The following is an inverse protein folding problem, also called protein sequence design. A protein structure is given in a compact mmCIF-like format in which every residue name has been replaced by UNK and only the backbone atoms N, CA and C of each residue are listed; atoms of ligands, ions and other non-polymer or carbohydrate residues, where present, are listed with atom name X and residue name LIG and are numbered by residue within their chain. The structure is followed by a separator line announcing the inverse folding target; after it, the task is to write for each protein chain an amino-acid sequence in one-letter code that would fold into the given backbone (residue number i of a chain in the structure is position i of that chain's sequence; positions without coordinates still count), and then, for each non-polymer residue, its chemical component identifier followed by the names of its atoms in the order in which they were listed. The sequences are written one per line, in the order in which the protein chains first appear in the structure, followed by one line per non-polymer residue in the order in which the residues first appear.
data_IF_035577000478
#
_entry.id   IF_035577000478
#
_cell.length_a   1.000
_cell.length_b   1.000
_cell.length_c   1.000
_cell.angle_alpha   90.00
_cell.angle_beta   90.00
_cell.angle_gamma   90.00
#
_symmetry.space_group_name_H-M   'P 1'
#
loop_
_entity.id
_entity.type
_entity.pdbx_description
1 polymer ?
#
# COMPACT_ATOMS: atom_id res chain seq x y z
N UNK A 1 -5.08 -5.11 -15.11
CA UNK A 1 -6.42 -5.13 -14.11
C UNK A 1 -6.48 -4.63 -12.92
N UNK A 2 -7.65 -4.18 -12.89
CA UNK A 2 -8.24 -3.52 -11.46
C UNK A 2 -9.11 -3.96 -11.11
N UNK A 3 -8.74 -4.38 -9.68
CA UNK A 3 -9.99 -4.69 -8.54
C UNK A 3 -10.20 -3.35 -7.50
N UNK A 4 -11.17 -3.20 -7.36
CA UNK A 4 -12.06 -1.93 -6.38
C UNK A 4 -13.00 -2.25 -4.88
N UNK A 5 -12.54 -2.12 -4.08
CA UNK A 5 -13.20 -2.45 -2.91
C UNK A 5 -14.10 -1.40 -2.01
N UNK A 6 -15.39 -1.54 -1.86
CA UNK A 6 -15.75 -0.56 -1.48
C UNK A 6 -16.90 -0.78 -0.05
N UNK A 7 -17.34 -0.33 0.81
CA UNK A 7 -17.63 -0.38 2.04
C UNK A 7 -18.92 -0.60 1.48
N UNK A 8 -20.19 -0.90 2.69
CA UNK A 8 -21.86 -0.56 2.82
C UNK A 8 -22.58 0.31 2.66
N UNK A 9 -21.52 1.38 2.27
CA UNK A 9 -22.25 3.31 1.90
C UNK A 9 -21.72 3.08 1.10
N UNK A 10 -21.23 2.59 -0.06
CA UNK A 10 -20.58 2.53 -1.59
C UNK A 10 -19.28 3.33 -1.35
N UNK A 11 -18.73 3.18 -0.39
CA UNK A 11 -17.24 4.32 -0.49
C UNK A 11 -16.15 3.73 -0.82
N UNK A 12 -15.28 4.01 -1.22
CA UNK A 12 -14.12 3.13 -1.73
C UNK A 12 -13.05 3.09 -0.84
N UNK A 13 -12.87 1.79 -0.51
CA UNK A 13 -11.90 1.80 0.76
C UNK A 13 -10.70 1.02 0.61
N UNK A 14 -10.34 0.18 -0.96
CA UNK A 14 -9.13 -0.61 -1.28
C UNK A 14 -9.36 -0.70 -2.73
N UNK A 15 -8.31 -0.11 -2.98
CA UNK A 15 -8.01 -0.66 -4.74
C UNK A 15 -6.66 -0.90 -4.94
N UNK A 16 -6.40 -2.18 -6.06
CA UNK A 16 -5.79 -2.82 -6.31
C UNK A 16 -5.45 -2.62 -8.05
N UNK A 17 -4.11 -2.24 -7.85
CA UNK A 17 -3.77 -2.27 -9.26
C UNK A 17 -2.55 -3.34 -9.76
N UNK A 18 -2.61 -4.40 -10.72
CA UNK A 18 -1.65 -5.09 -11.44
C UNK A 18 -0.85 -4.30 -12.43
N UNK A 19 0.26 -3.45 -12.27
CA UNK A 19 0.74 -2.94 -13.34
C UNK A 19 1.93 -4.07 -13.67
N UNK A 20 1.68 -4.65 -15.04
CA UNK A 20 2.64 -5.65 -15.38
C UNK A 20 3.69 -5.20 -15.86
N UNK A 21 4.39 -4.21 -15.79
CA UNK A 21 5.65 -3.96 -16.19
C UNK A 21 6.71 -4.04 -14.70
N UNK A 22 6.28 -4.84 -13.87
CA UNK A 22 7.50 -5.36 -12.69
C UNK A 22 6.66 -6.19 -12.14
N UNK A 23 7.74 -6.84 -11.44
CA UNK A 23 7.21 -8.34 -10.53
C UNK A 23 6.56 -7.68 -9.10
N UNK A 24 5.56 -6.57 -9.55
CA UNK A 24 4.89 -6.22 -7.88
C UNK A 24 3.50 -5.87 -8.14
N UNK A 25 2.66 -5.92 -7.48
CA UNK A 25 1.40 -5.87 -6.88
C UNK A 25 1.44 -4.59 -6.15
N UNK A 26 0.22 -3.84 -6.44
CA UNK A 26 0.24 -2.51 -5.51
C UNK A 26 -1.42 -2.97 -4.62
N UNK A 27 -1.28 -2.66 -3.50
CA UNK A 27 -2.90 -2.16 -3.06
C UNK A 27 -3.36 -0.91 -2.53
N UNK A 28 -3.94 -0.23 -2.33
CA UNK A 28 -3.95 1.21 -1.60
C UNK A 28 -5.05 1.28 -0.93
N UNK A 29 -4.81 1.68 0.52
CA UNK A 29 -6.05 1.68 1.17
C UNK A 29 -6.27 3.15 1.76
N UNK A 30 -7.42 3.44 1.64
CA UNK A 30 -8.36 4.54 1.96
C UNK A 30 -8.42 4.57 3.26
N UNK A 31 -8.50 6.33 3.40
CA UNK A 31 -9.00 7.13 4.78
C UNK A 31 -10.37 6.56 5.12
N UNK A 32 -11.05 6.94 5.89
CA UNK A 32 -12.75 6.52 6.27
C UNK A 32 -13.57 7.76 5.28
N UNK A 33 -12.66 8.57 4.71
CA UNK A 33 -13.10 9.37 3.11
C UNK A 33 -13.38 9.11 2.46
N UNK A 34 -12.73 7.89 1.99
CA UNK A 34 -12.91 7.21 0.78
C UNK A 34 -12.17 7.57 -0.30
N UNK A 35 -11.36 8.70 0.24
CA UNK A 35 -10.50 9.37 -0.98
C UNK A 35 -9.25 9.62 -0.80
N UNK A 36 -8.97 9.97 0.34
CA UNK A 36 -7.90 10.29 1.20
C UNK A 36 -6.78 9.24 1.38
N UNK A 37 -5.72 8.83 0.91
CA UNK A 37 -4.51 7.43 1.10
C UNK A 37 -4.18 7.58 2.51
N UNK A 38 -4.42 6.37 3.02
CA UNK A 38 -3.78 6.22 4.51
C UNK A 38 -2.56 5.71 4.16
N UNK A 39 -2.47 4.50 3.58
CA UNK A 39 -1.11 3.46 2.89
C UNK A 39 -1.36 2.63 1.99
N UNK A 40 -0.29 2.26 1.22
CA UNK A 40 0.11 1.36 0.09
C UNK A 40 0.93 0.48 0.24
N UNK A 41 0.39 -0.76 -0.03
CA UNK A 41 1.15 -1.84 0.50
C UNK A 41 1.59 -2.87 -1.19
N UNK A 42 3.24 -3.11 -1.23
CA UNK A 42 3.36 -3.23 -2.67
C UNK A 42 4.08 -4.65 -2.21
N UNK A 43 3.62 -5.55 -3.01
CA UNK A 43 3.61 -6.99 -2.99
C UNK A 43 4.61 -7.53 -4.24
N UNK A 44 5.55 -8.72 -4.32
CA UNK A 44 6.70 -9.69 -4.84
C UNK A 44 5.26 -10.12 -5.25
N UNK A 45 4.89 -10.27 -6.74
CA UNK A 45 4.30 -10.95 -7.36
C UNK A 45 4.56 -12.72 -7.51
N UNK A 46 5.85 -12.86 -7.81
CA UNK A 46 6.11 -14.11 -7.85
C UNK A 46 6.04 -15.39 -6.49
N UNK A 47 6.46 -14.51 -5.69
CA UNK A 47 6.19 -14.78 -3.66
C UNK A 47 4.91 -14.43 -3.04
N UNK A 48 4.06 -13.30 -3.63
CA UNK A 48 2.87 -12.92 -2.81
C UNK A 48 3.30 -12.07 -1.54
N UNK A 49 4.96 -12.31 -1.38
CA UNK A 49 4.79 -11.77 -0.24
C UNK A 49 5.13 -10.12 -0.13
N UNK A 50 5.08 -9.67 1.24
CA UNK A 50 4.91 -7.90 0.98
C UNK A 50 6.35 -7.54 1.33
N UNK A 51 6.45 -6.05 0.25
CA UNK A 51 8.22 -6.19 0.30
C UNK A 51 7.86 -4.47 0.91
N UNK A 52 7.05 -3.28 0.87
CA UNK A 52 6.82 -2.22 1.40
C UNK A 52 5.56 -2.28 2.02
N UNK A 53 5.46 -1.23 2.89
CA UNK A 53 4.09 -0.64 3.24
C UNK A 53 4.59 0.95 3.68
N UNK A 54 3.65 1.80 2.66
CA UNK A 54 4.38 3.64 2.55
C UNK A 54 3.04 3.72 3.06
N UNK A 55 3.19 4.83 4.27
CA UNK A 55 2.31 5.27 5.35
C UNK A 55 2.16 6.80 4.77
N UNK A 56 0.95 7.72 4.65
CA UNK A 56 1.14 8.64 3.95
C UNK A 56 0.11 9.33 5.61
N UNK A 57 0.65 10.70 5.39
CA UNK A 57 0.13 12.14 6.69
C UNK A 57 -1.03 12.00 6.35
N UNK A 58 -1.98 12.98 6.88
CA UNK A 58 -3.36 13.50 7.32
C UNK A 58 -3.53 14.09 5.50
N UNK A 59 -2.93 14.46 4.77
CA UNK A 59 -3.12 14.69 3.51
C UNK A 59 -3.12 13.94 2.18
N UNK A 60 -3.24 12.43 2.42
CA UNK A 60 -2.80 11.40 1.45
C UNK A 60 -1.73 11.61 0.88
N UNK A 61 -0.87 13.08 0.88
CA UNK A 61 0.00 12.76 -0.15
C UNK A 61 1.28 12.64 0.62
N UNK A 62 1.43 13.88 1.38
CA UNK A 62 3.14 13.35 1.88
C UNK A 62 3.22 11.97 2.74
N UNK A 63 4.35 11.34 2.39
CA UNK A 63 5.30 10.12 2.75
C UNK A 63 5.18 10.69 4.26
N UNK A 64 4.55 9.88 5.58
CA UNK A 64 5.20 9.82 6.97
C UNK A 64 6.66 9.22 7.38
N UNK A 65 6.06 7.78 6.31
CA UNK A 65 7.38 6.63 7.24
C UNK A 65 7.07 5.58 6.12
N UNK A 66 7.76 4.48 5.56
CA UNK A 66 8.21 3.51 5.11
C UNK A 66 8.10 2.27 6.12
N UNK A 67 7.51 1.17 6.15
CA UNK A 67 8.14 -0.04 6.39
C UNK A 67 8.74 -0.98 5.46
N UNK A 68 9.57 -1.62 5.25
CA UNK A 68 10.85 -2.68 4.78
C UNK A 68 10.27 -4.01 5.38
N UNK A 69 10.11 -5.00 4.43
CA UNK A 69 10.36 -6.17 4.54
C UNK A 69 11.24 -7.50 3.75
N UNK A 70 11.44 -7.99 4.51
CA UNK A 70 12.78 -9.29 3.74
C UNK A 70 11.76 -10.23 2.81
N UNK A 71 12.46 -10.15 1.53
CA UNK A 71 11.38 -11.01 1.00
C UNK A 71 11.48 -12.45 0.48
N UNK A 72 12.15 -13.14 1.59
CA UNK A 72 12.30 -14.38 1.82
C UNK A 72 11.63 -14.72 2.86
N UNK A 73 12.00 -14.33 4.20
CA UNK A 73 11.14 -14.38 5.49
C UNK A 73 9.77 -13.90 5.38
N UNK A 74 9.41 -12.83 5.02
CA UNK A 74 8.42 -12.09 4.99
C UNK A 74 8.26 -11.52 6.52
N UNK A 75 9.46 -11.18 7.21
CA UNK A 75 9.21 -10.27 8.34
C UNK A 75 9.73 -9.16 8.15
N UNK A 76 9.97 -8.23 9.07
CA UNK A 76 10.08 -7.00 8.97
C UNK A 76 11.51 -6.54 9.28
N UNK A 77 12.10 -5.47 8.49
CA UNK A 77 13.07 -5.35 7.98
C UNK A 77 13.39 -4.25 9.08
N UNK A 78 12.66 -3.05 8.50
CA UNK A 78 13.28 -1.74 9.02
C UNK A 78 11.88 -0.66 8.83
N UNK A 79 12.26 0.61 9.59
CA UNK A 79 11.10 1.68 9.06
C UNK A 79 12.22 2.70 8.52
N UNK A 80 11.82 3.40 7.45
CA UNK A 80 12.57 4.34 6.90
C UNK A 80 11.51 5.87 7.41
N UNK A 81 11.79 6.68 8.49
CA UNK A 81 10.78 7.92 8.40
C UNK A 81 11.61 9.41 7.82
N UNK A 82 10.20 9.95 6.72
CA UNK A 82 10.64 10.53 6.45
C UNK A 82 10.18 11.94 7.03
N UNK A 83 10.94 13.03 7.72
CA UNK A 83 10.75 14.07 7.65
C UNK A 83 10.91 14.91 6.74
N UNK A 84 9.66 15.17 6.65
CA UNK A 84 9.91 16.39 5.55
C UNK A 84 9.13 17.99 6.50
#
# INVERSE_FOLDING_TARGET
MLNKEYNREGKLIKSIYYCSTGEMRKKIYYRSDGKTIYYVVKYNISTGKEKERIFYRLDGKTINFIHCFNLNTGDYAKTNYLFL
#
